data_IF_050218996937
#
_entry.id   IF_050218996937
#
_cell.length_a   1.000
_cell.length_b   1.000
_cell.length_c   1.000
_cell.angle_alpha   90.00
_cell.angle_beta   90.00
_cell.angle_gamma   90.00
#
_symmetry.space_group_name_H-M   'P 1'
#
loop_
_entity.id
_entity.type
_entity.pdbx_description
1 polymer ?
2 non-polymer ?
3 non-polymer ?
4 non-polymer ?
5 non-polymer ?
6 water ?
#
# COMPACT_ATOMS: atom_id res chain seq x y z
N UNK A 16 10.44 -33.66 -1.32
CA UNK A 16 9.46 -32.93 -2.12
C UNK A 16 10.00 -32.67 -3.54
N UNK A 17 9.51 -33.45 -4.51
CA UNK A 17 9.92 -33.30 -5.90
C UNK A 17 8.72 -33.12 -6.82
N UNK A 18 7.64 -32.55 -6.28
CA UNK A 18 6.44 -32.31 -7.09
C UNK A 18 6.76 -31.50 -8.34
N UNK A 19 7.65 -30.51 -8.19
CA UNK A 19 7.88 -29.52 -9.24
C UNK A 19 8.94 -29.92 -10.24
N UNK A 20 9.78 -30.90 -9.92
CA UNK A 20 10.62 -31.50 -10.95
C UNK A 20 9.76 -31.93 -12.13
N UNK A 21 10.32 -31.84 -13.32
CA UNK A 21 9.70 -32.21 -14.59
C UNK A 21 8.56 -31.29 -15.00
N UNK A 22 8.20 -30.29 -14.18
CA UNK A 22 7.31 -29.23 -14.65
C UNK A 22 8.06 -28.36 -15.63
N UNK A 23 7.58 -28.31 -16.87
CA UNK A 23 8.16 -27.43 -17.88
C UNK A 23 7.17 -26.38 -18.36
N UNK A 24 5.89 -26.69 -18.41
CA UNK A 24 4.90 -25.71 -18.85
C UNK A 24 4.36 -25.06 -17.59
N UNK A 25 4.89 -23.90 -17.28
CA UNK A 25 4.41 -23.08 -16.18
C UNK A 25 5.07 -21.74 -16.33
N UNK A 26 4.35 -20.64 -16.08
CA UNK A 26 4.95 -19.32 -16.06
C UNK A 26 4.48 -18.59 -14.82
N UNK A 27 5.35 -17.78 -14.24
CA UNK A 27 5.11 -17.20 -12.92
C UNK A 27 5.45 -15.71 -12.95
N UNK A 28 4.55 -14.88 -12.42
CA UNK A 28 4.76 -13.44 -12.43
C UNK A 28 4.60 -12.89 -11.03
N UNK A 29 5.35 -11.82 -10.74
CA UNK A 29 5.14 -11.00 -9.55
C UNK A 29 3.95 -10.09 -9.80
N UNK A 30 3.06 -9.95 -8.82
CA UNK A 30 2.00 -8.95 -8.85
C UNK A 30 2.23 -8.02 -7.67
N UNK A 31 2.32 -6.73 -7.94
CA UNK A 31 2.41 -5.73 -6.88
C UNK A 31 1.09 -4.95 -6.80
N UNK A 32 0.64 -4.69 -5.58
CA UNK A 32 -0.55 -3.88 -5.37
C UNK A 32 -0.24 -2.76 -4.39
N UNK A 33 -0.54 -1.51 -4.76
CA UNK A 33 -0.40 -0.46 -3.75
C UNK A 33 -1.40 -0.63 -2.62
N UNK A 34 -2.51 -1.32 -2.88
CA UNK A 34 -3.66 -1.32 -2.00
C UNK A 34 -3.87 -2.68 -1.35
N UNK A 35 -3.96 -2.68 -0.03
CA UNK A 35 -4.39 -3.86 0.70
C UNK A 35 -5.85 -4.17 0.43
N UNK A 36 -6.66 -3.14 0.22
CA UNK A 36 -8.07 -3.39 -0.08
C UNK A 36 -8.22 -4.21 -1.36
N UNK A 37 -7.36 -3.92 -2.35
CA UNK A 37 -7.48 -4.64 -3.62
C UNK A 37 -7.13 -6.11 -3.44
N UNK A 38 -6.13 -6.40 -2.61
CA UNK A 38 -5.83 -7.78 -2.25
C UNK A 38 -7.08 -8.45 -1.66
N UNK A 39 -7.71 -7.80 -0.67
CA UNK A 39 -8.90 -8.41 -0.06
C UNK A 39 -10.02 -8.64 -1.06
N UNK A 40 -10.25 -7.68 -1.98
CA UNK A 40 -11.28 -7.86 -3.00
C UNK A 40 -10.95 -9.01 -3.93
N UNK A 41 -9.67 -9.11 -4.34
CA UNK A 41 -9.24 -10.19 -5.22
C UNK A 41 -9.48 -11.55 -4.58
N UNK A 42 -9.16 -11.68 -3.29
CA UNK A 42 -9.39 -12.94 -2.58
C UNK A 42 -10.88 -13.25 -2.53
N UNK A 43 -11.69 -12.25 -2.22
CA UNK A 43 -13.13 -12.44 -2.06
C UNK A 43 -13.82 -12.86 -3.36
N UNK A 44 -13.46 -12.22 -4.47
CA UNK A 44 -14.17 -12.38 -5.74
C UNK A 44 -13.36 -13.09 -6.81
N UNK A 45 -12.12 -13.51 -6.51
CA UNK A 45 -11.29 -14.25 -7.46
C UNK A 45 -11.15 -13.54 -8.81
N UNK A 46 -10.76 -12.27 -8.76
CA UNK A 46 -10.56 -11.46 -9.94
C UNK A 46 -9.34 -10.59 -9.70
N UNK A 47 -8.72 -10.14 -10.79
CA UNK A 47 -7.63 -9.16 -10.71
C UNK A 47 -7.64 -8.29 -11.97
N UNK A 48 -6.84 -7.22 -11.93
CA UNK A 48 -6.58 -6.37 -13.09
C UNK A 48 -5.24 -5.70 -12.87
N UNK A 49 -4.41 -5.63 -13.91
CA UNK A 49 -3.11 -4.99 -13.78
C UNK A 49 -3.09 -3.67 -14.55
N UNK A 50 -1.90 -3.14 -14.81
CA UNK A 50 -1.77 -1.98 -15.69
C UNK A 50 -2.08 -2.40 -17.12
N UNK A 51 -2.12 -1.44 -18.05
CA UNK A 51 -2.29 -1.84 -19.45
C UNK A 51 -1.13 -2.75 -19.89
N UNK A 52 0.11 -2.35 -19.63
CA UNK A 52 1.19 -3.20 -20.12
C UNK A 52 1.28 -4.48 -19.31
N UNK A 53 0.90 -4.45 -18.04
CA UNK A 53 0.86 -5.67 -17.25
C UNK A 53 -0.21 -6.63 -17.74
N UNK A 54 -1.42 -6.12 -17.98
CA UNK A 54 -2.46 -6.97 -18.56
C UNK A 54 -1.99 -7.61 -19.86
N UNK A 55 -1.30 -6.86 -20.69
CA UNK A 55 -0.87 -7.41 -21.98
C UNK A 55 0.13 -8.56 -21.80
N UNK A 56 1.10 -8.39 -20.90
CA UNK A 56 2.04 -9.47 -20.61
C UNK A 56 1.34 -10.72 -20.08
N UNK A 57 0.41 -10.54 -19.14
CA UNK A 57 -0.27 -11.68 -18.54
C UNK A 57 -1.20 -12.36 -19.54
N UNK A 58 -1.90 -11.55 -20.34
CA UNK A 58 -2.79 -12.10 -21.35
C UNK A 58 -2.01 -12.92 -22.38
N UNK A 59 -0.85 -12.40 -22.82
CA UNK A 59 -0.05 -13.14 -23.80
C UNK A 59 0.43 -14.46 -23.20
N UNK A 60 0.89 -14.45 -21.96
CA UNK A 60 1.37 -15.66 -21.31
C UNK A 60 0.24 -16.67 -21.11
N UNK A 61 -0.93 -16.21 -20.66
CA UNK A 61 -2.06 -17.11 -20.47
C UNK A 61 -2.50 -17.73 -21.79
N UNK A 62 -2.60 -16.91 -22.84
CA UNK A 62 -3.15 -17.40 -24.11
C UNK A 62 -2.19 -18.34 -24.81
N UNK A 63 -0.88 -18.04 -24.74
CA UNK A 63 0.08 -18.92 -25.39
C UNK A 63 0.34 -20.18 -24.60
N UNK A 64 0.03 -20.17 -23.31
CA UNK A 64 0.10 -21.40 -22.53
C UNK A 64 -0.99 -22.38 -22.93
N UNK A 65 -2.15 -21.87 -23.35
CA UNK A 65 -3.16 -22.71 -23.99
C UNK A 65 -3.56 -23.88 -23.09
N UNK A 66 -3.65 -23.63 -21.79
CA UNK A 66 -4.05 -24.69 -20.87
C UNK A 66 -3.04 -25.80 -20.68
N UNK A 67 -1.80 -25.62 -21.12
CA UNK A 67 -0.78 -26.66 -20.99
C UNK A 67 -0.09 -26.64 -19.63
N UNK A 68 -0.21 -25.54 -18.89
CA UNK A 68 0.34 -25.45 -17.56
C UNK A 68 -0.23 -24.20 -16.89
N UNK A 69 0.15 -23.96 -15.64
CA UNK A 69 -0.41 -22.82 -14.91
C UNK A 69 0.35 -21.53 -15.17
N UNK A 70 -0.36 -20.42 -15.01
CA UNK A 70 0.24 -19.09 -14.86
C UNK A 70 0.00 -18.72 -13.41
N UNK A 71 1.06 -18.68 -12.61
CA UNK A 71 0.96 -18.36 -11.20
C UNK A 71 1.31 -16.90 -10.98
N UNK A 72 0.69 -16.32 -9.96
CA UNK A 72 0.82 -14.90 -9.61
C UNK A 72 1.25 -14.82 -8.15
N UNK A 73 2.39 -14.18 -7.90
CA UNK A 73 2.93 -14.04 -6.55
C UNK A 73 2.66 -12.63 -6.08
N UNK A 74 1.71 -12.46 -5.15
CA UNK A 74 1.20 -11.14 -4.75
C UNK A 74 1.98 -10.54 -3.57
N UNK A 75 2.17 -9.21 -3.63
CA UNK A 75 2.86 -8.48 -2.58
C UNK A 75 2.33 -7.05 -2.60
N UNK A 76 1.98 -6.51 -1.42
CA UNK A 76 1.62 -5.09 -1.33
C UNK A 76 2.88 -4.25 -1.22
N UNK A 77 2.98 -3.23 -2.07
CA UNK A 77 4.17 -2.38 -2.17
C UNK A 77 4.51 -1.78 -0.82
N UNK A 78 5.76 -1.97 -0.40
CA UNK A 78 6.23 -1.43 0.88
C UNK A 78 5.91 -2.28 2.10
N UNK A 79 5.08 -3.31 1.97
CA UNK A 79 4.65 -4.08 3.13
C UNK A 79 5.74 -4.96 3.73
N UNK A 80 6.77 -5.30 2.96
CA UNK A 80 7.84 -6.16 3.45
C UNK A 80 7.57 -7.65 3.39
N UNK A 81 6.44 -8.10 2.83
CA UNK A 81 6.15 -9.53 2.74
C UNK A 81 5.29 -9.79 1.50
N UNK A 82 5.37 -11.02 1.00
CA UNK A 82 4.36 -11.49 0.08
C UNK A 82 3.12 -11.91 0.85
N UNK A 83 1.95 -11.80 0.21
CA UNK A 83 0.71 -12.11 0.90
C UNK A 83 -0.04 -13.30 0.31
N UNK A 84 0.44 -13.88 -0.78
CA UNK A 84 -0.11 -15.14 -1.22
C UNK A 84 0.15 -15.42 -2.69
N UNK A 85 -0.51 -16.46 -3.18
CA UNK A 85 -0.29 -17.01 -4.51
C UNK A 85 -1.63 -17.29 -5.14
N UNK A 86 -1.79 -16.89 -6.40
CA UNK A 86 -3.01 -17.20 -7.14
C UNK A 86 -2.65 -17.71 -8.52
N UNK A 87 -3.59 -18.37 -9.17
CA UNK A 87 -3.41 -18.84 -10.54
C UNK A 87 -4.33 -18.02 -11.45
N UNK A 88 -3.79 -17.57 -12.58
CA UNK A 88 -4.61 -17.00 -13.66
C UNK A 88 -5.64 -18.03 -14.11
N UNK A 89 -6.91 -17.63 -14.20
CA UNK A 89 -7.93 -18.59 -14.66
C UNK A 89 -8.76 -18.08 -15.84
N UNK A 90 -8.35 -17.00 -16.50
CA UNK A 90 -9.02 -16.57 -17.72
C UNK A 90 -8.12 -15.58 -18.47
N UNK A 91 -8.47 -15.34 -19.74
CA UNK A 91 -7.82 -14.27 -20.48
C UNK A 91 -8.33 -12.92 -19.98
N UNK A 92 -7.63 -11.85 -20.38
CA UNK A 92 -8.04 -10.52 -19.94
C UNK A 92 -9.26 -10.07 -20.73
N UNK A 93 -10.29 -9.64 -20.01
CA UNK A 93 -11.44 -8.92 -20.58
C UNK A 93 -11.17 -7.43 -20.42
N UNK A 94 -10.89 -6.74 -21.51
CA UNK A 94 -10.42 -5.36 -21.40
C UNK A 94 -11.54 -4.34 -21.22
N UNK A 95 -12.79 -4.75 -21.32
CA UNK A 95 -13.92 -3.81 -21.34
C UNK A 95 -14.87 -4.25 -20.24
N UNK A 96 -14.67 -3.72 -19.04
CA UNK A 96 -15.47 -4.11 -17.89
C UNK A 96 -15.76 -2.87 -17.07
N UNK A 97 -16.59 -3.05 -16.05
CA UNK A 97 -17.00 -1.96 -15.17
C UNK A 97 -15.79 -1.20 -14.63
N UNK A 98 -15.87 0.12 -14.62
CA UNK A 98 -14.78 0.94 -14.10
C UNK A 98 -14.92 1.13 -12.58
N UNK A 99 -13.81 1.50 -11.95
CA UNK A 99 -13.85 1.91 -10.55
C UNK A 99 -14.11 0.85 -9.51
N UNK A 100 -13.88 -0.43 -9.83
CA UNK A 100 -14.15 -1.45 -8.83
C UNK A 100 -13.03 -1.61 -7.82
N UNK A 101 -11.84 -1.08 -8.11
CA UNK A 101 -10.66 -1.17 -7.26
C UNK A 101 -10.45 0.17 -6.54
N UNK A 102 -9.47 0.19 -5.64
CA UNK A 102 -9.21 1.41 -4.85
C UNK A 102 -9.04 2.64 -5.74
N UNK A 103 -8.18 2.53 -6.75
CA UNK A 103 -7.99 3.56 -7.75
C UNK A 103 -8.74 3.21 -9.03
N UNK A 104 -9.10 4.24 -9.78
CA UNK A 104 -9.81 4.05 -11.05
C UNK A 104 -8.85 3.82 -12.25
N UNK A 105 -7.56 3.61 -12.02
CA UNK A 105 -6.59 3.54 -13.10
C UNK A 105 -6.75 2.28 -13.97
N UNK A 106 -7.23 1.19 -13.39
CA UNK A 106 -7.12 -0.15 -14.00
C UNK A 106 -8.30 -0.40 -14.92
N UNK A 107 -8.01 -0.86 -16.15
CA UNK A 107 -9.03 -1.15 -17.14
C UNK A 107 -9.07 -2.65 -17.43
N UNK A 108 -10.19 -3.29 -17.15
CA UNK A 108 -10.37 -4.69 -17.51
C UNK A 108 -10.38 -5.58 -16.29
N UNK A 109 -10.43 -6.90 -16.55
CA UNK A 109 -10.62 -7.87 -15.49
C UNK A 109 -10.17 -9.23 -16.00
N UNK A 110 -9.60 -10.04 -15.11
CA UNK A 110 -9.44 -11.46 -15.42
C UNK A 110 -9.66 -12.28 -14.16
N UNK A 111 -10.01 -13.55 -14.35
CA UNK A 111 -10.25 -14.44 -13.23
C UNK A 111 -8.94 -14.96 -12.65
N UNK A 112 -8.94 -15.17 -11.34
CA UNK A 112 -7.84 -15.83 -10.65
C UNK A 112 -8.44 -16.83 -9.68
N UNK A 113 -7.60 -17.75 -9.21
CA UNK A 113 -7.98 -18.64 -8.13
C UNK A 113 -6.87 -18.56 -7.09
N UNK A 114 -7.19 -18.05 -5.90
CA UNK A 114 -6.16 -17.96 -4.88
C UNK A 114 -5.83 -19.34 -4.32
N UNK A 115 -4.52 -19.61 -4.19
CA UNK A 115 -3.97 -20.89 -3.73
C UNK A 115 -3.47 -20.79 -2.30
N UNK A 116 -2.62 -19.80 -2.02
CA UNK A 116 -2.18 -19.49 -0.66
C UNK A 116 -2.62 -18.09 -0.33
N UNK A 117 -3.16 -17.92 0.86
CA UNK A 117 -3.24 -16.62 1.49
C UNK A 117 -2.40 -16.73 2.74
N UNK A 118 -1.17 -16.25 2.67
CA UNK A 118 -0.31 -16.33 3.83
C UNK A 118 0.83 -15.34 3.67
N UNK A 119 1.19 -14.69 4.77
CA UNK A 119 2.28 -13.72 4.76
C UNK A 119 3.61 -14.43 4.83
N UNK A 120 4.49 -14.11 3.88
CA UNK A 120 5.84 -14.67 3.82
C UNK A 120 6.80 -13.49 3.81
N UNK A 121 7.61 -13.32 4.86
CA UNK A 121 8.47 -12.13 4.94
C UNK A 121 9.48 -12.11 3.81
N UNK A 122 9.84 -10.89 3.36
CA UNK A 122 10.84 -10.78 2.30
C UNK A 122 12.15 -11.46 2.70
N UNK A 123 12.44 -11.54 4.00
CA UNK A 123 13.66 -12.19 4.46
C UNK A 123 13.74 -13.66 4.01
N UNK A 124 12.59 -14.32 3.87
CA UNK A 124 12.57 -15.71 3.41
C UNK A 124 12.92 -15.85 1.93
N UNK A 125 12.74 -14.80 1.14
CA UNK A 125 12.83 -14.90 -0.32
C UNK A 125 13.92 -14.05 -0.96
N UNK A 126 14.51 -13.10 -0.22
CA UNK A 126 15.40 -12.11 -0.82
C UNK A 126 16.70 -12.70 -1.34
N UNK A 127 17.02 -13.95 -1.01
CA UNK A 127 18.23 -14.56 -1.58
C UNK A 127 18.00 -15.18 -2.96
N UNK A 128 16.75 -15.35 -3.38
CA UNK A 128 16.47 -15.77 -4.75
C UNK A 128 16.58 -14.57 -5.66
N UNK A 129 17.46 -14.66 -6.68
CA UNK A 129 17.72 -13.54 -7.56
C UNK A 129 17.29 -13.87 -8.99
N UNK A 130 16.91 -12.85 -9.75
CA UNK A 130 16.33 -13.05 -11.07
C UNK A 130 17.35 -12.69 -12.16
N UNK A 131 17.80 -13.70 -12.90
CA UNK A 131 18.78 -13.46 -13.95
C UNK A 131 18.25 -12.58 -15.07
N UNK A 132 16.92 -12.53 -15.24
CA UNK A 132 16.30 -11.70 -16.26
C UNK A 132 16.01 -10.29 -15.77
N UNK A 133 16.31 -9.99 -14.51
CA UNK A 133 16.16 -8.65 -13.97
C UNK A 133 17.44 -8.25 -13.25
N UNK A 134 18.56 -8.36 -13.95
CA UNK A 134 19.85 -7.84 -13.48
C UNK A 134 20.32 -8.49 -12.18
N UNK A 135 19.95 -9.75 -11.94
CA UNK A 135 20.35 -10.47 -10.74
C UNK A 135 19.79 -9.82 -9.46
N UNK A 136 18.72 -9.03 -9.59
CA UNK A 136 18.11 -8.40 -8.43
C UNK A 136 17.31 -9.42 -7.63
N UNK A 137 17.21 -9.23 -6.31
CA UNK A 137 16.37 -10.13 -5.50
C UNK A 137 14.94 -10.15 -6.02
N UNK A 138 14.31 -11.31 -5.95
CA UNK A 138 12.92 -11.42 -6.39
C UNK A 138 12.04 -10.49 -5.57
N UNK A 139 12.45 -10.18 -4.34
CA UNK A 139 11.72 -9.25 -3.48
C UNK A 139 11.86 -7.80 -3.90
N UNK A 140 12.71 -7.47 -4.88
CA UNK A 140 12.80 -6.11 -5.41
C UNK A 140 12.21 -5.99 -6.82
N UNK A 141 11.17 -6.76 -7.12
CA UNK A 141 10.55 -6.75 -8.44
C UNK A 141 9.45 -5.70 -8.52
N UNK A 142 9.17 -5.26 -9.74
CA UNK A 142 8.00 -4.44 -10.05
C UNK A 142 6.85 -5.33 -10.52
N UNK A 143 5.66 -4.72 -10.61
CA UNK A 143 4.46 -5.43 -11.06
C UNK A 143 4.69 -6.13 -12.40
N UNK A 144 4.22 -7.38 -12.48
CA UNK A 144 4.29 -8.30 -13.63
C UNK A 144 5.72 -8.55 -14.12
N UNK A 145 6.70 -8.40 -13.23
CA UNK A 145 8.00 -9.00 -13.45
C UNK A 145 7.84 -10.52 -13.60
N UNK A 146 8.31 -11.07 -14.71
CA UNK A 146 8.24 -12.52 -14.83
C UNK A 146 9.41 -13.17 -14.13
N UNK A 147 9.17 -14.37 -13.58
CA UNK A 147 10.15 -15.09 -12.79
C UNK A 147 10.58 -16.32 -13.59
N UNK A 148 11.86 -16.49 -13.88
CA UNK A 148 12.29 -17.72 -14.57
C UNK A 148 11.85 -18.97 -13.81
N UNK A 149 11.47 -20.01 -14.57
CA UNK A 149 10.78 -21.14 -13.96
C UNK A 149 11.57 -21.75 -12.80
N UNK A 150 12.89 -21.87 -12.96
CA UNK A 150 13.68 -22.55 -11.94
C UNK A 150 13.70 -21.74 -10.64
N UNK A 151 13.76 -20.41 -10.75
CA UNK A 151 13.66 -19.58 -9.56
C UNK A 151 12.24 -19.61 -9.00
N UNK A 152 11.25 -19.66 -9.88
CA UNK A 152 9.86 -19.65 -9.42
C UNK A 152 9.55 -20.89 -8.59
N UNK A 153 10.14 -22.02 -8.96
CA UNK A 153 9.93 -23.24 -8.18
C UNK A 153 10.49 -23.09 -6.79
N UNK A 154 11.66 -22.43 -6.67
CA UNK A 154 12.28 -22.20 -5.38
C UNK A 154 11.44 -21.28 -4.51
N UNK A 155 10.84 -20.25 -5.12
CA UNK A 155 9.98 -19.33 -4.39
C UNK A 155 8.74 -20.06 -3.91
N UNK A 156 8.11 -20.86 -4.78
CA UNK A 156 6.88 -21.55 -4.41
C UNK A 156 7.12 -22.55 -3.28
N UNK A 157 8.26 -23.23 -3.30
CA UNK A 157 8.57 -24.16 -2.23
C UNK A 157 8.76 -23.43 -0.91
N UNK A 158 9.42 -22.26 -0.94
CA UNK A 158 9.58 -21.48 0.28
C UNK A 158 8.23 -20.98 0.77
N UNK A 159 7.38 -20.48 -0.14
CA UNK A 159 6.08 -19.98 0.30
C UNK A 159 5.24 -21.11 0.91
N UNK A 160 5.27 -22.28 0.29
CA UNK A 160 4.44 -23.39 0.77
C UNK A 160 4.91 -23.90 2.13
N UNK A 161 6.22 -23.93 2.34
CA UNK A 161 6.80 -24.49 3.54
C UNK A 161 6.86 -23.51 4.71
N UNK A 162 6.55 -22.24 4.49
CA UNK A 162 6.66 -21.25 5.56
C UNK A 162 5.56 -21.42 6.60
N UNK A 163 5.94 -21.36 7.88
CA UNK A 163 4.95 -21.53 8.94
C UNK A 163 5.09 -20.46 10.03
N UNK A 164 6.31 -19.97 10.25
CA UNK A 164 6.57 -19.05 11.36
C UNK A 164 5.75 -17.77 11.26
N UNK B 16 -3.25 34.48 4.32
CA UNK B 16 -4.25 33.49 3.92
C UNK B 16 -5.34 33.34 4.96
N UNK B 17 -6.48 32.76 4.54
CA UNK B 17 -7.60 32.57 5.44
C UNK B 17 -7.37 31.41 6.41
N UNK B 18 -6.43 30.53 6.09
CA UNK B 18 -6.33 29.22 6.71
C UNK B 18 -4.99 29.06 7.42
N UNK B 19 -5.04 28.54 8.65
CA UNK B 19 -3.85 28.22 9.45
C UNK B 19 -2.88 29.39 9.54
N UNK B 20 -3.41 30.61 9.47
CA UNK B 20 -2.56 31.79 9.53
C UNK B 20 -2.07 32.10 10.94
N UNK B 21 -2.52 31.37 11.95
CA UNK B 21 -2.22 31.73 13.33
C UNK B 21 -1.82 30.50 14.15
N UNK B 22 -1.05 29.60 13.54
CA UNK B 22 -0.42 28.51 14.30
C UNK B 22 0.96 28.96 14.75
N UNK B 23 1.02 29.54 15.96
CA UNK B 23 2.31 29.84 16.56
C UNK B 23 2.99 28.56 17.03
N UNK B 24 2.21 27.55 17.43
CA UNK B 24 2.72 26.28 17.92
C UNK B 24 2.15 25.13 17.09
N UNK B 25 2.49 23.92 17.48
CA UNK B 25 1.95 22.74 16.82
C UNK B 25 2.98 21.83 16.20
N UNK B 26 2.60 20.59 15.95
CA UNK B 26 3.49 19.59 15.35
C UNK B 26 2.68 18.82 14.32
N UNK B 27 3.30 18.49 13.18
CA UNK B 27 2.55 17.98 12.03
C UNK B 27 3.23 16.73 11.48
N UNK B 28 2.44 15.71 11.18
CA UNK B 28 2.97 14.44 10.70
C UNK B 28 2.27 14.01 9.41
N UNK B 29 3.02 13.32 8.56
CA UNK B 29 2.43 12.61 7.42
C UNK B 29 1.82 11.31 7.92
N UNK B 30 0.66 10.95 7.39
CA UNK B 30 0.05 9.64 7.61
C UNK B 30 -0.13 8.97 6.26
N UNK B 31 0.37 7.74 6.16
CA UNK B 31 0.24 6.93 4.95
C UNK B 31 -0.65 5.74 5.26
N UNK B 32 -1.38 5.26 4.26
CA UNK B 32 -2.25 4.10 4.45
C UNK B 32 -2.18 3.23 3.20
N UNK B 33 -2.12 1.90 3.44
CA UNK B 33 -2.33 0.88 2.42
C UNK B 33 -3.81 0.65 2.11
N UNK B 34 -4.73 1.32 2.81
CA UNK B 34 -6.16 0.97 2.73
C UNK B 34 -7.01 2.22 2.64
N UNK B 35 -7.70 2.39 1.51
CA UNK B 35 -8.72 3.44 1.44
C UNK B 35 -9.86 3.16 2.42
N UNK B 36 -10.18 1.89 2.65
CA UNK B 36 -11.27 1.58 3.57
C UNK B 36 -10.94 2.05 4.99
N UNK B 37 -9.67 1.92 5.41
CA UNK B 37 -9.27 2.43 6.71
C UNK B 37 -9.48 3.94 6.79
N UNK B 38 -9.17 4.65 5.70
CA UNK B 38 -9.40 6.08 5.67
C UNK B 38 -10.89 6.39 5.81
N UNK B 39 -11.74 5.63 5.09
CA UNK B 39 -13.17 5.85 5.20
C UNK B 39 -13.66 5.63 6.62
N UNK B 40 -13.16 4.59 7.29
CA UNK B 40 -13.59 4.33 8.66
C UNK B 40 -13.08 5.42 9.59
N UNK B 41 -11.88 5.93 9.34
CA UNK B 41 -11.34 7.05 10.10
C UNK B 41 -12.22 8.28 9.99
N UNK B 42 -12.66 8.62 8.77
CA UNK B 42 -13.49 9.80 8.59
C UNK B 42 -14.83 9.61 9.27
N UNK B 43 -15.40 8.41 9.15
CA UNK B 43 -16.75 8.17 9.67
C UNK B 43 -16.77 8.22 11.20
N UNK B 44 -15.75 7.68 11.84
CA UNK B 44 -15.74 7.53 13.29
C UNK B 44 -14.67 8.34 14.01
N UNK B 45 -13.88 9.15 13.30
CA UNK B 45 -12.92 10.07 13.92
C UNK B 45 -11.93 9.32 14.83
N UNK B 46 -11.28 8.31 14.26
CA UNK B 46 -10.31 7.48 14.96
C UNK B 46 -9.22 7.10 13.97
N UNK B 47 -8.04 6.78 14.49
CA UNK B 47 -6.95 6.31 13.64
C UNK B 47 -6.04 5.41 14.46
N UNK B 48 -5.16 4.71 13.76
CA UNK B 48 -4.17 3.83 14.35
C UNK B 48 -2.99 3.75 13.40
N UNK B 49 -1.77 3.78 13.93
CA UNK B 49 -0.57 3.67 13.08
C UNK B 49 0.14 2.34 13.37
N UNK B 50 1.40 2.25 12.93
CA UNK B 50 2.26 1.14 13.32
C UNK B 50 2.61 1.28 14.80
N UNK B 51 3.26 0.25 15.35
CA UNK B 51 3.76 0.37 16.72
C UNK B 51 4.68 1.57 16.86
N UNK B 52 5.66 1.69 15.95
CA UNK B 52 6.61 2.79 16.06
C UNK B 52 5.94 4.11 15.75
N UNK B 53 5.01 4.12 14.79
CA UNK B 53 4.28 5.35 14.49
C UNK B 53 3.39 5.78 15.63
N UNK B 54 2.68 4.83 16.26
CA UNK B 54 1.88 5.16 17.43
C UNK B 54 2.75 5.78 18.51
N UNK B 55 3.92 5.18 18.76
CA UNK B 55 4.83 5.69 19.77
C UNK B 55 5.26 7.12 19.46
N UNK B 56 5.63 7.38 18.20
CA UNK B 56 5.99 8.73 17.78
C UNK B 56 4.85 9.71 18.02
N UNK B 57 3.64 9.35 17.58
CA UNK B 57 2.52 10.27 17.67
C UNK B 57 2.13 10.48 19.14
N UNK B 58 2.21 9.42 19.93
CA UNK B 58 1.86 9.49 21.35
C UNK B 58 2.81 10.41 22.10
N UNK B 59 4.11 10.22 21.90
CA UNK B 59 5.10 11.09 22.52
C UNK B 59 4.85 12.54 22.16
N UNK B 60 4.54 12.82 20.89
CA UNK B 60 4.34 14.20 20.46
C UNK B 60 3.08 14.79 21.07
N UNK B 61 1.98 14.02 21.08
CA UNK B 61 0.75 14.53 21.64
C UNK B 61 0.90 14.79 23.13
N UNK B 62 1.56 13.87 23.84
CA UNK B 62 1.72 14.00 25.29
C UNK B 62 2.63 15.18 25.63
N UNK B 63 3.69 15.39 24.85
CA UNK B 63 4.58 16.53 25.11
C UNK B 63 3.89 17.84 24.77
N UNK B 64 2.93 17.83 23.85
CA UNK B 64 2.24 19.06 23.49
C UNK B 64 1.42 19.58 24.68
N UNK B 65 0.82 18.67 25.45
CA UNK B 65 0.11 19.03 26.69
C UNK B 65 -0.98 20.08 26.43
N UNK B 66 -1.65 19.96 25.28
CA UNK B 66 -2.74 20.85 24.94
C UNK B 66 -2.35 22.25 24.54
N UNK B 67 -1.04 22.58 24.50
CA UNK B 67 -0.61 23.93 24.17
C UNK B 67 -0.80 24.27 22.70
N UNK B 68 -0.91 23.26 21.84
CA UNK B 68 -1.10 23.48 20.43
C UNK B 68 -1.60 22.20 19.77
N UNK B 69 -1.87 22.26 18.47
CA UNK B 69 -2.39 21.08 17.76
C UNK B 69 -1.30 20.13 17.28
N UNK B 70 -1.70 18.86 17.11
CA UNK B 70 -0.93 17.89 16.33
C UNK B 70 -1.75 17.60 15.09
N UNK B 71 -1.30 18.05 13.92
CA UNK B 71 -2.03 17.80 12.68
C UNK B 71 -1.48 16.57 11.96
N UNK B 72 -2.35 15.93 11.19
CA UNK B 72 -2.03 14.71 10.47
C UNK B 72 -2.42 14.91 9.01
N UNK B 73 -1.46 14.78 8.11
CA UNK B 73 -1.67 14.95 6.67
C UNK B 73 -1.77 13.56 6.04
N UNK B 74 -2.96 13.19 5.56
CA UNK B 74 -3.23 11.81 5.14
C UNK B 74 -3.01 11.63 3.64
N UNK B 75 -2.44 10.48 3.27
CA UNK B 75 -2.23 10.16 1.86
C UNK B 75 -2.25 8.66 1.70
N UNK B 76 -3.07 8.15 0.79
CA UNK B 76 -3.13 6.71 0.53
C UNK B 76 -1.97 6.34 -0.40
N UNK B 77 -1.27 5.26 -0.05
CA UNK B 77 -0.12 4.82 -0.83
C UNK B 77 -0.50 4.63 -2.29
N UNK B 78 0.34 5.15 -3.17
CA UNK B 78 0.18 5.02 -4.60
C UNK B 78 -0.96 5.80 -5.22
N UNK B 79 -1.70 6.57 -4.43
CA UNK B 79 -2.85 7.29 -4.96
C UNK B 79 -2.45 8.52 -5.76
N UNK B 80 -1.24 9.02 -5.57
CA UNK B 80 -0.83 10.26 -6.20
C UNK B 80 -1.47 11.51 -5.64
N UNK B 81 -2.14 11.44 -4.48
CA UNK B 81 -2.73 12.64 -3.91
C UNK B 81 -2.89 12.48 -2.41
N UNK B 82 -2.90 13.62 -1.71
CA UNK B 82 -3.28 13.63 -0.31
C UNK B 82 -4.80 13.69 -0.25
N UNK B 83 -5.38 13.11 0.79
CA UNK B 83 -6.83 13.01 0.89
C UNK B 83 -7.43 13.79 2.04
N UNK B 84 -6.63 14.45 2.87
CA UNK B 84 -7.20 15.38 3.84
C UNK B 84 -6.30 15.60 5.03
N UNK B 85 -6.87 16.29 6.01
CA UNK B 85 -6.15 16.77 7.19
C UNK B 85 -6.98 16.44 8.42
N UNK B 86 -6.33 15.93 9.47
CA UNK B 86 -7.00 15.71 10.74
C UNK B 86 -6.12 16.18 11.87
N UNK B 87 -6.75 16.50 13.00
CA UNK B 87 -6.06 16.79 14.24
C UNK B 87 -6.15 15.60 15.18
N UNK B 88 -5.02 15.24 15.79
CA UNK B 88 -4.99 14.28 16.89
C UNK B 88 -5.75 14.83 18.10
N UNK B 89 -6.64 14.01 18.66
CA UNK B 89 -7.51 14.46 19.73
C UNK B 89 -7.38 13.63 21.01
N UNK B 90 -6.44 12.70 21.06
CA UNK B 90 -6.25 11.87 22.23
C UNK B 90 -4.87 11.21 22.16
N UNK B 91 -4.36 10.83 23.33
CA UNK B 91 -3.22 9.95 23.41
C UNK B 91 -3.59 8.56 22.88
N UNK B 92 -2.57 7.75 22.65
CA UNK B 92 -2.77 6.43 22.05
C UNK B 92 -3.22 5.45 23.12
N UNK B 93 -4.33 4.78 22.87
CA UNK B 93 -4.78 3.69 23.71
C UNK B 93 -4.31 2.39 23.08
N UNK B 94 -3.48 1.63 23.80
CA UNK B 94 -2.80 0.51 23.18
C UNK B 94 -3.56 -0.80 23.35
N UNK B 95 -4.49 -0.89 24.31
CA UNK B 95 -5.22 -2.11 24.61
C UNK B 95 -6.66 -1.88 24.19
N UNK B 96 -7.00 -2.37 23.00
CA UNK B 96 -8.22 -1.99 22.32
C UNK B 96 -8.68 -3.19 21.49
N UNK B 97 -9.92 -3.10 21.00
CA UNK B 97 -10.50 -4.19 20.24
C UNK B 97 -9.63 -4.55 19.03
N UNK B 98 -9.33 -5.85 18.88
CA UNK B 98 -8.54 -6.27 17.74
C UNK B 98 -9.39 -6.41 16.48
N UNK B 99 -8.72 -6.37 15.33
CA UNK B 99 -9.36 -6.70 14.07
C UNK B 99 -10.35 -5.69 13.53
N UNK B 100 -10.27 -4.43 13.94
CA UNK B 100 -11.24 -3.45 13.46
C UNK B 100 -10.80 -2.75 12.18
N UNK B 101 -9.54 -2.88 11.79
CA UNK B 101 -9.03 -2.25 10.58
C UNK B 101 -8.86 -3.27 9.47
N UNK B 102 -8.33 -2.80 8.33
CA UNK B 102 -8.17 -3.67 7.17
C UNK B 102 -7.27 -4.85 7.47
N UNK B 103 -6.31 -4.67 8.39
CA UNK B 103 -5.39 -5.71 8.79
C UNK B 103 -5.28 -5.77 10.30
N UNK B 104 -5.06 -6.97 10.84
CA UNK B 104 -4.95 -7.16 12.28
C UNK B 104 -3.72 -6.45 12.84
N UNK B 105 -2.72 -6.24 12.01
CA UNK B 105 -1.46 -5.64 12.46
C UNK B 105 -1.62 -4.23 12.99
N UNK B 106 -2.70 -3.52 12.62
CA UNK B 106 -2.95 -2.18 13.16
C UNK B 106 -3.58 -2.34 14.54
N UNK B 107 -2.82 -2.04 15.58
CA UNK B 107 -3.23 -2.33 16.95
C UNK B 107 -3.21 -1.03 17.75
N UNK B 108 -4.25 -0.81 18.55
CA UNK B 108 -4.35 0.42 19.31
C UNK B 108 -5.25 1.42 18.61
N UNK B 109 -5.43 2.57 19.25
CA UNK B 109 -6.39 3.55 18.74
C UNK B 109 -6.15 4.91 19.38
N UNK B 110 -6.44 5.96 18.62
CA UNK B 110 -6.50 7.31 19.16
C UNK B 110 -7.52 8.12 18.40
N UNK B 111 -8.11 9.10 19.08
CA UNK B 111 -9.13 9.94 18.48
C UNK B 111 -8.51 10.97 17.56
N UNK B 112 -9.20 11.27 16.48
CA UNK B 112 -8.82 12.36 15.59
C UNK B 112 -10.06 13.20 15.33
N UNK B 113 -9.84 14.36 14.72
CA UNK B 113 -10.91 15.22 14.24
C UNK B 113 -10.57 15.62 12.82
N UNK B 114 -11.32 15.11 11.85
CA UNK B 114 -11.03 15.46 10.48
C UNK B 114 -11.45 16.90 10.22
N UNK B 115 -10.57 17.67 9.58
CA UNK B 115 -10.80 19.07 9.27
C UNK B 115 -11.07 19.28 7.78
N UNK B 116 -10.20 18.74 6.93
CA UNK B 116 -10.44 18.73 5.49
C UNK B 116 -10.48 17.29 5.01
N UNK B 117 -11.51 16.95 4.26
CA UNK B 117 -11.53 15.75 3.44
C UNK B 117 -11.59 16.22 2.00
N UNK B 118 -10.46 16.08 1.28
CA UNK B 118 -10.31 16.62 -0.07
C UNK B 118 -9.10 16.00 -0.74
N UNK B 119 -9.25 15.56 -1.99
CA UNK B 119 -8.12 15.05 -2.75
C UNK B 119 -7.33 16.21 -3.33
N UNK B 120 -6.02 16.23 -3.06
CA UNK B 120 -5.12 17.24 -3.57
C UNK B 120 -3.98 16.54 -4.28
N UNK B 121 -3.80 16.75 -5.59
CA UNK B 121 -2.73 16.05 -6.33
C UNK B 121 -1.37 16.36 -5.76
N UNK B 122 -0.48 15.36 -5.79
CA UNK B 122 0.89 15.55 -5.32
C UNK B 122 1.61 16.63 -6.12
N UNK B 123 1.22 16.84 -7.38
CA UNK B 123 1.83 17.89 -8.18
C UNK B 123 1.72 19.25 -7.50
N UNK B 124 0.69 19.45 -6.68
CA UNK B 124 0.50 20.70 -5.95
C UNK B 124 1.46 20.84 -4.78
N UNK B 125 2.01 19.74 -4.29
CA UNK B 125 2.81 19.72 -3.08
C UNK B 125 4.25 19.29 -3.28
N UNK B 126 4.61 18.75 -4.45
CA UNK B 126 5.90 18.06 -4.56
C UNK B 126 7.08 19.02 -4.47
N UNK B 127 6.87 20.33 -4.62
CA UNK B 127 7.97 21.28 -4.54
C UNK B 127 8.31 21.68 -3.11
N UNK B 128 7.54 21.21 -2.13
CA UNK B 128 7.82 21.44 -0.72
C UNK B 128 8.75 20.34 -0.21
N UNK B 129 9.97 20.70 0.17
CA UNK B 129 10.96 19.73 0.60
C UNK B 129 11.18 19.82 2.11
N UNK B 130 11.52 18.68 2.71
CA UNK B 130 11.66 18.60 4.17
C UNK B 130 13.13 18.62 4.54
N UNK B 131 13.56 19.70 5.20
CA UNK B 131 14.97 19.82 5.59
C UNK B 131 15.38 18.77 6.62
N UNK B 132 14.43 18.18 7.35
CA UNK B 132 14.73 17.11 8.30
C UNK B 132 14.70 15.73 7.66
N UNK B 133 14.36 15.64 6.37
CA UNK B 133 14.33 14.37 5.66
C UNK B 133 15.16 14.48 4.38
N UNK B 134 16.41 14.94 4.52
CA UNK B 134 17.36 14.96 3.41
C UNK B 134 16.87 15.80 2.23
N UNK B 135 16.07 16.83 2.53
CA UNK B 135 15.44 17.69 1.53
C UNK B 135 14.59 16.93 0.51
N UNK B 136 14.03 15.78 0.88
CA UNK B 136 13.13 15.09 -0.05
C UNK B 136 11.78 15.80 -0.14
N UNK B 137 11.09 15.65 -1.27
CA UNK B 137 9.74 16.21 -1.37
C UNK B 137 8.85 15.68 -0.26
N UNK B 138 7.93 16.53 0.21
CA UNK B 138 7.01 16.07 1.23
C UNK B 138 6.16 14.92 0.73
N UNK B 139 5.93 14.88 -0.60
CA UNK B 139 5.14 13.83 -1.24
C UNK B 139 5.87 12.50 -1.31
N UNK B 140 7.14 12.43 -0.89
CA UNK B 140 7.87 11.18 -0.84
C UNK B 140 8.13 10.72 0.60
N UNK B 141 7.25 11.09 1.51
CA UNK B 141 7.43 10.78 2.93
C UNK B 141 6.85 9.41 3.25
N UNK B 142 7.36 8.83 4.33
CA UNK B 142 6.84 7.59 4.89
C UNK B 142 5.87 7.93 6.03
N UNK B 143 5.13 6.92 6.46
CA UNK B 143 4.19 7.08 7.58
C UNK B 143 4.87 7.69 8.81
N UNK B 144 4.19 8.68 9.40
CA UNK B 144 4.57 9.45 10.61
C UNK B 144 5.91 10.17 10.45
N UNK B 145 6.35 10.43 9.22
CA UNK B 145 7.37 11.44 8.97
C UNK B 145 6.91 12.76 9.56
N UNK B 146 7.71 13.35 10.45
CA UNK B 146 7.34 14.65 10.96
C UNK B 146 7.73 15.75 9.97
N UNK B 147 6.92 16.79 9.92
CA UNK B 147 7.06 17.88 8.96
C UNK B 147 7.48 19.14 9.73
N UNK B 148 8.55 19.83 9.34
CA UNK B 148 8.86 21.12 9.98
C UNK B 148 7.70 22.10 9.85
N UNK B 149 7.46 22.87 10.91
CA UNK B 149 6.24 23.66 11.00
C UNK B 149 6.06 24.61 9.82
N UNK B 150 7.15 25.21 9.33
CA UNK B 150 6.97 26.19 8.27
C UNK B 150 6.63 25.51 6.95
N UNK B 151 7.14 24.29 6.74
CA UNK B 151 6.73 23.53 5.57
C UNK B 151 5.30 23.03 5.74
N UNK B 152 4.95 22.61 6.96
CA UNK B 152 3.59 22.13 7.22
C UNK B 152 2.57 23.24 6.94
N UNK B 153 2.84 24.46 7.41
CA UNK B 153 1.95 25.57 7.10
C UNK B 153 1.73 25.70 5.61
N UNK B 154 2.80 25.53 4.82
CA UNK B 154 2.68 25.66 3.37
C UNK B 154 1.80 24.56 2.80
N UNK B 155 1.96 23.32 3.30
CA UNK B 155 1.12 22.22 2.83
C UNK B 155 -0.33 22.46 3.23
N UNK B 156 -0.55 22.80 4.51
CA UNK B 156 -1.90 23.03 5.00
C UNK B 156 -2.62 24.10 4.19
N UNK B 157 -1.93 25.21 3.89
CA UNK B 157 -2.55 26.26 3.11
C UNK B 157 -2.89 25.79 1.69
N UNK B 158 -2.01 25.00 1.06
CA UNK B 158 -2.32 24.49 -0.27
C UNK B 158 -3.53 23.56 -0.22
N UNK B 159 -3.57 22.66 0.77
CA UNK B 159 -4.69 21.73 0.87
C UNK B 159 -5.98 22.49 1.13
N UNK B 160 -5.92 23.47 2.03
CA UNK B 160 -7.12 24.22 2.39
C UNK B 160 -7.70 24.96 1.19
N UNK B 161 -6.83 25.59 0.39
CA UNK B 161 -7.26 26.43 -0.71
C UNK B 161 -7.50 25.68 -2.02
N UNK B 162 -7.05 24.43 -2.14
CA UNK B 162 -7.12 23.76 -3.44
C UNK B 162 -8.56 23.60 -3.89
N UNK B 163 -8.78 23.84 -5.18
CA UNK B 163 -10.13 23.78 -5.75
C UNK B 163 -10.18 22.90 -6.99
#
# INVERSE_FOLDING_TARGET
MGSSYHHHHHHSSGENLYFQHMKHGRVFIIKSYSEDDIHRSIKYNIWCSTEHGNKRLDAAYRSMNGKGPVYLLFSVNGSGHFCGVAEMKSAVDYNTCAGVWSQDKWKGRFDVRWIFVKDVPNSQLRHIRLENNENKPVTNSRDTQEVPLEKAKQVLKIIASYKHTTS
MGSSYHHHHHHSSGENLYFQHMKHGRVFIIKSYSEDDIHRSIKYNIWCSTEHGNKRLDAAYRSMNGKGPVYLLFSVNGSGHFCGVAEMKSAVDYNTCAGVWSQDKWKGRFDVRWIFVKDVPNSQLRHIRLENNENKPVTNSRDTQEVPLEKAKQVLKIIASYKHTTS
#
